data_IF_087660241150
#
_entry.id   IF_087660241150
#
_cell.length_a   1.000
_cell.length_b   1.000
_cell.length_c   1.000
_cell.angle_alpha   90.00
_cell.angle_beta   90.00
_cell.angle_gamma   90.00
#
_symmetry.space_group_name_H-M   'P 1'
#
loop_
_entity.id
_entity.type
_entity.pdbx_description
1 polymer ?
#
# COMPACT_ATOMS: atom_id res chain seq x y z
N UNK A 1 6.02 -4.53 -0.11
CA UNK A 1 5.45 -3.28 -0.77
C UNK A 1 5.83 -2.53 -1.83
N UNK A 2 5.41 -2.12 -2.84
CA UNK A 2 5.68 -1.39 -4.37
C UNK A 2 4.68 -0.16 -4.05
N UNK A 3 5.70 0.57 -4.23
CA UNK A 3 5.27 2.24 -4.23
C UNK A 3 5.35 2.73 -5.31
N UNK A 4 4.56 3.34 -6.15
CA UNK A 4 4.95 4.46 -7.23
C UNK A 4 4.68 5.63 -7.14
N UNK A 5 5.83 6.08 -8.08
CA UNK A 5 5.92 7.76 -7.56
C UNK A 5 6.47 8.27 -9.30
N UNK A 6 5.74 9.53 -8.99
CA UNK A 6 5.98 10.63 -10.00
C UNK A 6 6.41 11.90 -9.78
N UNK A 7 6.65 13.04 -10.68
CA UNK A 7 6.93 14.47 -10.44
C UNK A 7 8.00 14.52 -9.30
N UNK A 8 8.38 13.90 -8.66
CA UNK A 8 9.94 13.67 -7.42
C UNK A 8 10.99 12.88 -8.14
N UNK A 9 11.98 13.70 -7.69
CA UNK A 9 13.36 12.99 -7.54
C UNK A 9 13.75 11.79 -6.64
N UNK A 10 13.24 11.15 -7.04
CA UNK A 10 13.68 9.46 -5.78
C UNK A 10 14.13 8.65 -6.31
N UNK A 11 14.95 7.64 -5.77
CA UNK A 11 15.29 6.33 -5.87
C UNK A 11 14.62 5.36 -6.25
N UNK A 12 15.01 4.38 -7.49
CA UNK A 12 14.07 3.69 -8.38
C UNK A 12 15.04 2.35 -7.67
N UNK A 13 13.79 1.58 -7.56
CA UNK A 13 14.16 0.19 -7.03
C UNK A 13 13.68 -0.25 -5.66
N UNK A 14 14.86 -0.99 -4.88
CA UNK A 14 14.49 -1.39 -3.42
C UNK A 14 15.23 -0.47 -2.50
N UNK A 15 14.33 -0.15 -1.34
CA UNK A 15 15.23 0.39 -0.79
C UNK A 15 14.58 -0.04 0.69
N UNK A 16 15.74 -0.44 1.54
CA UNK A 16 15.51 -0.74 3.05
C UNK A 16 15.02 0.11 4.06
N UNK A 17 13.57 -0.22 4.64
CA UNK A 17 13.11 0.65 5.59
C UNK A 17 14.29 0.57 6.76
N UNK A 18 14.44 1.68 7.61
CA UNK A 18 15.25 2.08 8.64
C UNK A 18 13.88 1.80 10.09
N UNK A 19 14.14 0.65 10.33
CA UNK A 19 12.58 0.09 11.38
C UNK A 19 13.75 -0.12 13.16
N UNK A 20 13.37 1.32 13.70
CA UNK A 20 13.91 1.58 15.21
C UNK A 20 13.16 -0.12 15.84
N UNK A 21 12.07 -0.30 15.85
CA UNK A 21 11.63 -1.71 16.13
C UNK A 21 12.99 -3.08 16.26
N UNK A 22 12.88 -3.40 14.82
CA UNK A 22 13.62 -4.25 14.39
C UNK A 22 15.34 -4.21 15.07
N UNK A 23 15.67 -2.68 14.89
CA UNK A 23 16.96 -2.39 15.28
C UNK A 23 17.49 -2.98 16.61
N UNK A 24 16.19 -2.24 17.95
CA UNK A 24 16.31 -2.14 19.06
C UNK A 24 16.53 -4.12 19.34
N UNK A 25 15.50 -4.86 18.99
CA UNK A 25 15.12 -6.14 18.83
C UNK A 25 16.55 -6.99 18.47
N UNK A 26 17.47 -6.46 17.61
CA UNK A 26 18.52 -7.04 17.31
C UNK A 26 20.15 -6.99 18.04
N UNK A 27 19.62 -5.04 18.56
CA UNK A 27 20.42 -5.36 19.75
C UNK A 27 20.33 -6.04 20.92
N UNK A 28 19.24 -5.92 21.39
CA UNK A 28 18.46 -6.84 22.73
C UNK A 28 18.77 -8.33 22.34
N UNK A 29 18.59 -9.16 21.49
CA UNK A 29 18.98 -10.70 20.97
C UNK A 29 20.37 -11.37 20.59
N UNK A 30 20.90 -10.22 19.76
CA UNK A 30 22.17 -10.37 19.32
C UNK A 30 22.07 -11.60 18.53
N UNK A 31 21.25 -11.53 17.45
CA UNK A 31 20.67 -12.57 16.28
C UNK A 31 22.31 -12.31 15.13
N UNK A 32 21.78 -14.02 14.89
CA UNK A 32 23.24 -14.22 14.15
C UNK A 32 22.92 -13.73 12.02
N UNK A 33 21.50 -13.40 12.36
CA UNK A 33 21.12 -13.00 11.17
C UNK A 33 19.80 -11.88 11.59
N UNK A 34 19.89 -10.85 10.53
CA UNK A 34 18.52 -9.61 10.97
C UNK A 34 18.64 -9.36 9.41
N UNK A 35 16.83 -9.27 9.39
CA UNK A 35 15.99 -9.46 8.22
C UNK A 35 14.95 -8.47 7.90
N UNK A 36 15.83 -6.95 7.30
CA UNK A 36 14.61 -5.92 7.51
C UNK A 36 14.04 -5.79 6.10
N UNK A 37 12.47 -5.37 6.91
CA UNK A 37 11.61 -4.87 5.42
C UNK A 37 12.55 -3.87 3.90
N UNK A 38 11.83 -4.38 2.52
CA UNK A 38 12.50 -3.75 1.64
C UNK A 38 11.35 -3.08 1.35
N UNK A 39 10.95 -1.55 0.98
CA UNK A 39 10.09 -1.87 -0.60
C UNK A 39 10.36 -1.15 -1.44
N UNK A 40 9.83 -1.32 -2.39
CA UNK A 40 10.20 -1.36 -3.82
C UNK A 40 9.55 0.38 -4.44
N UNK A 41 10.10 1.04 -5.07
CA UNK A 41 9.94 2.36 -5.34
C UNK A 41 10.01 1.99 -7.32
N UNK A 42 9.15 2.60 -8.18
CA UNK A 42 8.77 1.99 -8.94
C UNK A 42 8.31 3.58 -9.75
N UNK A 43 9.04 3.88 -10.53
CA UNK A 43 9.29 5.62 -11.71
C UNK A 43 7.45 5.22 -12.57
N UNK A 44 6.93 6.19 -12.24
CA UNK A 44 5.90 6.48 -13.36
C UNK A 44 5.01 4.72 -13.41
N UNK A 45 5.13 4.08 -12.01
CA UNK A 45 4.12 3.08 -12.65
C UNK A 45 2.90 3.57 -11.25
N UNK A 46 2.26 2.88 -11.95
CA UNK A 46 0.67 3.58 -11.44
C UNK A 46 -0.22 1.68 -11.04
N UNK A 47 -0.16 1.25 -12.02
CA UNK A 47 -1.04 -0.55 -11.99
C UNK A 47 -0.83 -1.09 -10.90
N UNK A 48 0.76 -1.29 -11.10
CA UNK A 48 1.06 -2.49 -9.50
C UNK A 48 1.92 -2.27 -8.74
N UNK A 49 1.13 -1.38 -8.17
CA UNK A 49 1.85 -0.67 -6.35
C UNK A 49 0.58 -0.31 -5.88
N UNK A 50 1.18 -0.77 -4.59
CA UNK A 50 -0.06 -0.42 -3.40
C UNK A 50 -0.44 0.62 -2.66
N UNK A 51 0.44 1.70 -3.08
CA UNK A 51 0.48 3.29 -3.03
C UNK A 51 1.34 3.98 -3.99
N UNK A 52 0.65 5.30 -4.06
CA UNK A 52 1.55 6.23 -5.74
C UNK A 52 1.85 7.67 -4.35
N UNK A 53 3.31 7.96 -4.90
CA UNK A 53 3.54 9.27 -3.68
C UNK A 53 3.92 10.11 -5.08
N UNK A 54 3.90 11.07 -4.90
CA UNK A 54 3.37 12.36 -5.98
C UNK A 54 4.08 13.47 -5.55
N UNK A 55 4.59 14.36 -6.62
CA UNK A 55 4.62 15.86 -6.13
C UNK A 55 3.08 16.79 -6.22
N UNK A 56 2.83 17.19 -5.08
CA UNK A 56 1.31 18.23 -5.34
C UNK A 56 0.66 18.39 -6.51
N UNK A 57 1.68 18.97 -7.27
CA UNK A 57 1.16 19.54 -8.81
C UNK A 57 1.22 18.53 -9.60
N UNK A 58 1.26 17.39 -9.37
CA UNK A 58 0.99 16.37 -10.58
C UNK A 58 -0.45 15.72 -10.12
N UNK A 59 -0.72 15.98 -8.98
CA UNK A 59 -2.47 15.26 -8.68
C UNK A 59 -3.22 15.50 -9.88
N UNK A 60 -3.27 16.29 -10.75
CA UNK A 60 -4.48 16.86 -11.91
C UNK A 60 -4.25 15.57 -12.92
N UNK A 61 -2.56 15.16 -13.14
CA UNK A 61 -1.93 14.38 -14.23
C UNK A 61 -2.62 12.96 -13.56
N UNK A 62 -2.90 12.38 -12.59
CA UNK A 62 -3.27 11.07 -12.22
C UNK A 62 -4.82 11.30 -12.28
N UNK A 63 -5.38 12.43 -11.58
CA UNK A 63 -6.66 12.18 -12.16
C UNK A 63 -7.54 12.36 -13.55
N UNK A 64 -6.53 12.86 -14.42
CA UNK A 64 -6.99 12.89 -15.83
C UNK A 64 -6.98 11.52 -16.53
N UNK A 65 -5.83 10.74 -16.38
CA UNK A 65 -5.47 9.19 -16.22
C UNK A 65 -6.55 8.71 -15.83
N UNK A 66 -7.34 8.48 -14.94
CA UNK A 66 -8.52 8.28 -14.52
C UNK A 66 -9.98 8.26 -14.95
N UNK A 67 -9.98 9.77 -15.12
CA UNK A 67 -11.44 10.04 -15.91
C UNK A 67 -11.23 9.41 -17.50
N UNK A 68 -10.06 9.41 -18.25
CA UNK A 68 -10.24 8.68 -19.62
C UNK A 68 -10.60 7.39 -19.54
N UNK A 69 -9.93 6.68 -18.14
CA UNK A 69 -9.96 5.35 -18.35
C UNK A 69 -11.72 4.98 -17.59
N UNK A 70 -12.00 5.54 -17.01
CA UNK A 70 -13.37 5.69 -16.61
C UNK A 70 -14.32 5.90 -17.34
N UNK A 71 -14.46 7.24 -18.49
CA UNK A 71 -14.40 7.67 -19.84
C UNK A 71 -14.78 6.19 -20.77
N UNK A 72 -13.78 5.46 -20.94
CA UNK A 72 -13.75 4.52 -21.93
C UNK A 72 -13.91 2.86 -21.32
N UNK A 73 -14.62 2.93 -20.17
CA UNK A 73 -15.46 1.96 -19.95
C UNK A 73 -16.63 2.14 -20.08
N UNK A 74 -17.32 3.57 -19.65
CA UNK A 74 -18.60 4.14 -19.73
C UNK A 74 -19.03 3.76 -20.65
N UNK A 75 -18.07 4.06 -22.03
CA UNK A 75 -18.53 3.70 -23.45
C UNK A 75 -18.60 2.40 -23.81
N UNK A 76 -18.47 1.54 -23.18
CA UNK A 76 -17.91 -0.02 -23.26
C UNK A 76 -18.85 -0.74 -22.73
N UNK A 77 -20.32 -0.48 -22.03
CA UNK A 77 -20.59 -1.07 -20.96
C UNK A 77 -21.80 -0.78 -21.49
N UNK A 78 -22.86 -1.61 -21.21
CA UNK A 78 -24.65 -0.98 -20.30
C UNK A 78 -25.11 -1.56 -19.36
N UNK A 79 -24.69 -1.80 -18.58
CA UNK A 79 -24.78 -2.17 -17.20
C UNK A 79 -25.27 -0.79 -16.48
N UNK A 80 -26.29 -0.42 -15.87
CA UNK A 80 -26.63 0.84 -15.12
C UNK A 80 -26.19 0.47 -14.15
N UNK A 81 -25.89 0.01 -13.12
CA UNK A 81 -25.66 0.27 -12.12
C UNK A 81 -23.83 0.80 -12.00
N UNK A 82 -22.94 -0.10 -12.97
CA UNK A 82 -21.71 0.46 -12.92
C UNK A 82 -21.15 1.50 -13.60
N UNK A 83 -22.83 2.00 -14.83
CA UNK A 83 -22.49 3.54 -15.40
C UNK A 83 -22.99 4.68 -14.24
N UNK A 84 -23.60 4.29 -13.29
CA UNK A 84 -24.10 4.78 -11.78
C UNK A 84 -22.87 5.35 -11.33
N UNK A 85 -22.28 4.02 -11.07
CA UNK A 85 -20.50 4.17 -10.10
C UNK A 85 -19.58 5.01 -10.74
N UNK A 86 -19.50 4.65 -12.10
CA UNK A 86 -18.38 5.29 -12.81
C UNK A 86 -18.58 6.84 -12.95
N UNK A 87 -19.92 7.05 -13.41
CA UNK A 87 -20.65 8.91 -13.09
C UNK A 87 -20.05 9.46 -11.99
N UNK A 88 -20.50 9.02 -10.56
CA UNK A 88 -20.73 9.25 -9.55
C UNK A 88 -18.60 9.28 -9.14
N UNK A 89 -17.72 8.24 -9.68
CA UNK A 89 -16.52 8.54 -9.72
C UNK A 89 -16.22 9.73 -10.47
N UNK A 90 -16.53 10.13 -11.72
CA UNK A 90 -15.93 11.58 -12.52
C UNK A 90 -16.55 12.56 -12.06
N UNK A 91 -18.01 12.95 -10.75
CA UNK A 91 -18.14 13.73 -10.62
C UNK A 91 -17.35 14.21 -9.01
N UNK A 92 -16.61 12.86 -9.15
CA UNK A 92 -15.65 13.13 -7.34
C UNK A 92 -14.02 13.82 -7.88
N UNK A 93 -13.66 12.89 -9.34
CA UNK A 93 -12.45 13.91 -9.90
C UNK A 93 -12.44 14.84 -10.75
N UNK A 94 -13.81 15.10 -10.97
CA UNK A 94 -13.78 16.44 -11.13
C UNK A 94 -14.05 17.64 -10.29
N UNK A 95 -13.97 17.35 -8.99
CA UNK A 95 -13.85 18.19 -7.91
C UNK A 95 -12.22 18.01 -7.40
N UNK A 96 -11.24 17.83 -8.35
CA UNK A 96 -9.81 17.70 -7.89
C UNK A 96 -9.19 16.90 -6.66
N UNK A 97 -10.75 15.58 -6.50
CA UNK A 97 -10.64 14.36 -5.35
C UNK A 97 -10.10 13.30 -5.66
N UNK A 98 -9.24 12.37 -5.43
CA UNK A 98 -8.83 11.25 -5.34
C UNK A 98 -9.62 10.38 -4.81
N UNK A 99 -9.98 9.05 -6.01
CA UNK A 99 -10.71 7.99 -5.91
C UNK A 99 -10.91 7.64 -4.44
N UNK A 100 -9.40 7.33 -3.51
CA UNK A 100 -9.14 6.53 -2.56
C UNK A 100 -10.18 7.56 -1.00
N UNK A 101 -10.46 8.89 -1.89
CA UNK A 101 -11.34 9.81 -0.61
C UNK A 101 -12.31 9.05 -0.26
N UNK A 102 -12.99 8.40 -1.39
CA UNK A 102 -14.21 7.89 -1.63
C UNK A 102 -14.62 6.21 -0.73
N UNK A 103 -15.95 6.22 0.33
CA UNK A 103 -15.99 4.80 0.65
C UNK A 103 -17.12 3.99 -0.68
N UNK A 104 -16.49 3.10 -0.81
CA UNK A 104 -17.04 2.44 -1.73
C UNK A 104 -18.14 0.55 -1.11
N UNK A 105 -18.36 -0.04 -1.39
CA UNK A 105 -19.47 -0.85 -1.23
C UNK A 105 -18.71 -2.48 -1.85
N UNK A 106 -18.91 -3.33 -1.60
CA UNK A 106 -17.85 -4.92 -1.85
C UNK A 106 -18.44 -4.60 -3.59
N UNK A 107 -19.12 -4.33 -4.19
CA UNK A 107 -19.54 -4.85 -5.94
C UNK A 107 -18.94 -3.69 -6.05
N UNK A 108 -19.06 -2.19 -5.85
CA UNK A 108 -18.36 -1.42 -6.81
C UNK A 108 -16.79 -1.55 -6.26
N UNK A 109 -16.19 -2.01 -5.12
CA UNK A 109 -14.75 -2.28 -4.97
C UNK A 109 -14.59 -3.23 -6.17
N UNK A 110 -15.70 -4.35 -5.88
CA UNK A 110 -14.81 -5.34 -7.36
C UNK A 110 -14.82 -5.03 -8.86
N UNK A 111 -15.71 -3.59 -9.08
CA UNK A 111 -15.51 -3.08 -10.73
C UNK A 111 -14.10 -2.30 -10.47
N UNK A 112 -13.87 -1.30 -9.44
CA UNK A 112 -12.82 -0.48 -9.13
C UNK A 112 -11.42 -1.28 -9.42
N UNK A 113 -11.37 -2.35 -8.43
CA UNK A 113 -10.40 -3.45 -8.84
C UNK A 113 -10.13 -4.13 -9.81
N UNK A 114 -10.71 -4.33 -10.82
CA UNK A 114 -10.76 -4.75 -12.16
C UNK A 114 -10.46 -3.59 -12.94
N UNK A 115 -11.04 -2.42 -13.15
CA UNK A 115 -10.62 -1.25 -13.71
C UNK A 115 -9.28 -0.57 -13.39
N UNK A 116 -9.26 -0.65 -12.01
CA UNK A 116 -7.81 -0.44 -11.35
C UNK A 116 -7.24 1.47 -11.96
N UNK A 117 -7.80 2.24 -11.36
CA UNK A 117 -7.63 3.54 -11.85
C UNK A 117 -6.31 4.08 -10.73
N UNK A 118 -5.81 4.78 -10.73
CA UNK A 118 -4.61 4.96 -10.33
C UNK A 118 -5.00 5.35 -8.91
N UNK A 119 -5.74 6.44 -8.68
CA UNK A 119 -6.45 7.50 -7.76
C UNK A 119 -7.24 6.60 -6.62
N UNK A 120 -7.40 5.29 -7.01
CA UNK A 120 -8.49 4.72 -6.38
C UNK A 120 -7.56 3.96 -5.19
N UNK A 121 -5.87 3.94 -5.49
CA UNK A 121 -5.22 3.67 -4.54
C UNK A 121 -4.41 4.47 -3.40
N UNK A 122 -4.32 4.64 -2.50
CA UNK A 122 -3.98 5.55 -1.26
C UNK A 122 -2.37 6.67 -2.34
N UNK A 123 -2.95 8.02 -1.97
CA UNK A 123 -2.18 8.76 -3.04
C UNK A 123 -1.71 9.86 -1.92
N UNK A 124 -0.20 9.62 -2.12
CA UNK A 124 0.75 10.19 -1.14
C UNK A 124 1.42 11.64 -1.51
N UNK A 125 1.01 12.71 -1.23
CA UNK A 125 1.20 14.02 -1.58
C UNK A 125 2.50 14.46 -0.96
N UNK A 126 3.96 14.91 -1.58
CA UNK A 126 4.60 15.25 -0.72
C UNK A 126 4.33 16.99 -1.91
N UNK A 127 5.30 17.80 -0.88
CA UNK A 127 5.85 19.09 -1.01
C UNK A 127 7.05 19.39 -0.07
N UNK A 128 7.85 19.94 -1.20
CA UNK A 128 9.58 20.14 -0.38
C UNK A 128 10.53 18.95 0.14
N UNK A 129 11.21 19.27 0.93
CA UNK A 129 11.95 18.33 1.51
C UNK A 129 11.31 17.12 1.87
N UNK A 130 11.58 15.82 1.63
CA UNK A 130 11.40 14.32 2.07
C UNK A 130 12.33 13.74 2.45
N UNK A 131 12.39 12.74 3.48
CA UNK A 131 12.98 11.01 3.43
C UNK A 131 12.17 10.43 3.34
N UNK A 132 12.81 9.07 2.91
CA UNK A 132 12.11 8.02 2.29
C UNK A 132 11.52 7.47 3.44
N UNK A 133 12.24 7.33 4.32
CA UNK A 133 11.91 6.74 5.22
C UNK A 133 10.46 7.01 6.14
N UNK A 134 10.27 8.59 5.94
CA UNK A 134 9.09 9.13 6.17
C UNK A 134 7.94 8.82 5.54
N UNK A 135 8.25 8.32 3.89
CA UNK A 135 7.24 8.29 2.88
C UNK A 135 6.98 6.56 3.19
N UNK A 136 7.69 5.53 3.60
CA UNK A 136 7.62 4.37 4.01
C UNK A 136 6.35 4.55 4.51
N UNK A 137 6.56 5.19 5.95
CA UNK A 137 5.77 4.95 7.35
C UNK A 137 4.25 5.71 6.69
N UNK A 138 4.48 6.50 5.59
CA UNK A 138 3.05 7.16 5.36
C UNK A 138 2.06 6.12 4.70
N UNK A 139 3.06 5.55 3.96
CA UNK A 139 2.69 4.73 2.84
C UNK A 139 1.84 3.00 3.85
N UNK A 140 2.79 2.86 4.52
CA UNK A 140 2.47 1.53 5.29
C UNK A 140 0.84 2.11 6.27
N UNK A 141 0.80 3.29 6.85
CA UNK A 141 -0.52 3.74 7.09
C UNK A 141 -1.92 3.58 6.25
N UNK A 142 -1.20 4.45 5.07
CA UNK A 142 -2.30 4.90 4.22
C UNK A 142 -2.95 3.45 3.75
N UNK A 143 -2.12 2.44 3.64
CA UNK A 143 -2.32 1.01 3.09
C UNK A 143 -2.82 0.09 4.41
N UNK A 144 -3.07 0.36 5.45
CA UNK A 144 -3.48 -0.20 6.37
C UNK A 144 -2.64 -1.26 6.45
N UNK A 145 -1.32 -1.03 6.50
CA UNK A 145 -0.20 -2.41 6.84
C UNK A 145 0.47 -1.46 8.24
N UNK A 146 0.83 -3.05 8.89
CA UNK A 146 1.72 -3.05 9.84
C UNK A 146 2.90 -3.85 10.18
N UNK A 147 3.72 -3.93 11.03
CA UNK A 147 4.81 -4.95 10.78
C UNK A 147 4.80 -5.58 12.38
N UNK A 148 4.60 -7.39 12.53
CA UNK A 148 5.36 -7.72 13.46
C UNK A 148 6.45 -8.31 13.29
N UNK A 149 7.44 -8.73 14.67
CA UNK A 149 8.50 -9.29 14.52
C UNK A 149 8.86 -10.62 15.44
N UNK A 150 9.57 -11.30 14.68
CA UNK A 150 10.16 -12.64 15.57
C UNK A 150 11.26 -12.45 15.47
N UNK A 151 11.63 -12.49 17.13
CA UNK A 151 13.48 -12.14 17.31
C UNK A 151 13.95 -13.39 18.18
N UNK A 152 15.19 -13.50 17.89
CA UNK A 152 15.79 -14.68 18.82
C UNK A 152 17.03 -14.92 18.03
N UNK A 153 17.80 -15.90 18.63
CA UNK A 153 19.31 -16.12 18.68
C UNK A 153 19.99 -16.51 17.26
N UNK A 154 19.21 -17.03 16.26
CA UNK A 154 19.47 -17.33 14.69
C UNK A 154 18.76 -15.73 14.41
N UNK A 155 17.42 -15.08 14.31
CA UNK A 155 17.35 -14.45 13.52
C UNK A 155 16.69 -13.48 14.14
N UNK A 156 16.62 -12.05 13.55
CA UNK A 156 15.25 -11.06 13.64
C UNK A 156 14.64 -10.63 12.76
N UNK A 157 13.57 -10.44 12.29
CA UNK A 157 12.40 -10.66 11.42
C UNK A 157 11.56 -10.00 11.35
N UNK A 158 11.58 -8.67 10.50
CA UNK A 158 9.87 -8.10 10.16
C UNK A 158 9.32 -8.42 9.58
N UNK A 159 7.96 -8.67 9.61
CA UNK A 159 7.17 -9.34 8.57
C UNK A 159 6.07 -8.52 8.38
N UNK A 160 5.44 -8.24 7.22
CA UNK A 160 4.62 -6.78 6.84
C UNK A 160 3.36 -7.68 6.67
N UNK A 161 2.49 -7.45 7.59
CA UNK A 161 0.90 -8.13 7.33
C UNK A 161 -0.17 -6.58 7.32
N UNK A 162 -1.70 -6.77 7.10
CA UNK A 162 -2.66 -6.18 7.42
C UNK A 162 -2.69 -5.88 8.43
N UNK A 163 -3.44 -4.20 8.94
CA UNK A 163 -3.38 -4.18 9.80
C UNK A 163 -4.40 -4.50 11.16
N UNK A 164 -4.47 -5.20 12.37
CA UNK A 164 -5.34 -5.52 13.17
C UNK A 164 -5.89 -6.84 12.34
N UNK A 165 -4.77 -7.85 12.11
CA UNK A 165 -4.18 -9.06 11.81
C UNK A 165 -4.12 -9.94 13.08
N UNK A 166 -4.83 -10.88 13.12
CA UNK A 166 -4.57 -11.92 14.13
C UNK A 166 -3.46 -12.67 14.05
N UNK A 167 -3.09 -13.59 15.38
CA UNK A 167 -2.21 -14.71 15.01
C UNK A 167 -2.08 -15.38 14.69
N UNK A 168 -3.34 -15.98 13.82
CA UNK A 168 -3.21 -17.28 13.18
C UNK A 168 -2.36 -16.62 11.47
N UNK A 169 -3.21 -15.18 11.02
CA UNK A 169 -2.48 -15.11 9.64
C UNK A 169 -1.26 -14.37 10.36
N UNK A 170 -0.64 -14.44 11.45
CA UNK A 170 0.82 -13.78 11.16
C UNK A 170 1.73 -15.17 11.37
N UNK A 171 1.30 -16.21 12.27
CA UNK A 171 1.65 -16.97 12.14
C UNK A 171 2.10 -17.87 10.53
N UNK A 172 0.91 -17.39 9.69
CA UNK A 172 1.16 -18.09 8.20
C UNK A 172 2.60 -17.02 7.57
N UNK A 173 2.32 -15.89 7.62
CA UNK A 173 3.27 -15.39 7.26
C UNK A 173 4.45 -15.89 7.39
N UNK A 174 5.10 -16.37 8.61
CA UNK A 174 5.78 -17.31 8.63
C UNK A 174 6.69 -18.67 8.16
N UNK A 175 5.09 -19.09 8.30
CA UNK A 175 4.96 -20.82 7.71
C UNK A 175 3.64 -21.22 8.07
N UNK A 176 3.15 -21.99 6.67
CA UNK A 176 1.75 -22.57 6.96
C UNK A 176 1.71 -23.34 7.59
N UNK A 177 2.66 -24.09 8.10
CA UNK A 177 2.56 -25.02 9.42
C UNK A 177 2.80 -24.38 10.54
N UNK A 178 3.26 -23.22 11.05
CA UNK A 178 2.61 -22.82 11.88
C UNK A 178 1.23 -22.15 12.26
N UNK A 179 0.73 -22.02 10.76
CA UNK A 179 -0.92 -21.49 11.48
C UNK A 179 -1.70 -22.88 11.35
N UNK A 180 -1.41 -23.77 11.03
CA UNK A 180 -1.73 -24.78 10.73
C UNK A 180 -2.41 -25.81 11.94
N UNK A 181 -0.70 -25.43 13.10
CA UNK A 181 -0.49 -26.00 14.32
C UNK A 181 -0.58 -24.74 15.75
N UNK A 182 -1.19 -24.19 15.14
CA UNK A 182 -1.61 -23.01 16.14
C UNK A 182 -2.62 -23.61 17.11
N UNK A 183 -2.39 -23.95 18.62
CA UNK A 183 -3.13 -23.92 19.60
C UNK A 183 -3.37 -22.68 20.19
N UNK A 184 -2.27 -22.52 20.57
CA UNK A 184 -1.92 -20.77 21.56
C UNK A 184 -1.77 -20.41 21.47
N UNK A 185 -1.30 -19.09 22.14
CA UNK A 185 -0.16 -17.92 22.38
C UNK A 185 -0.12 -17.76 24.11
N UNK A 186 0.56 -17.27 24.44
CA UNK A 186 0.92 -16.63 25.69
C UNK A 186 1.59 -15.61 25.51
N UNK A 187 0.63 -14.39 25.94
CA UNK A 187 0.79 -12.95 25.96
C UNK A 187 1.43 -12.44 27.44
N UNK A 188 2.87 -11.92 27.08
CA UNK A 188 3.43 -11.33 28.60
C UNK A 188 3.46 -9.56 28.42
#
# INVERSE_FOLDING_TARGET
MKIGFTGIDMPEGKSKYNDLVLKALAEKDKPKKVSPFFVQFLKNEYVDCDAIVIHKDCLLDILILDMDKIESRINRIAEKDEIDLLNKCLLHLEKEEPLCTLTFNDAENKILKELSPPSYKPIIQIEGEYKINNIIEIALKETSNMFFYTSGAAESHAWLVPAGSDIVTCASKIHSDLARGFIKGDVV
#
